data_IF_410614413273
#
_entry.id   IF_410614413273
#
_cell.length_a   1.000
_cell.length_b   1.000
_cell.length_c   1.000
_cell.angle_alpha   90.00
_cell.angle_beta   90.00
_cell.angle_gamma   90.00
#
_symmetry.space_group_name_H-M   'P 1'
#
loop_
_entity.id
_entity.type
_entity.pdbx_description
1 polymer ?
#
# COMPACT_ATOMS: atom_id res chain seq x y z
N UNK A 1 1.89 -26.44 -47.39
CA UNK A 1 1.43 -25.33 -46.75
C UNK A 1 1.46 -25.66 -45.21
N UNK A 2 1.84 -26.47 -44.23
CA UNK A 2 1.83 -26.89 -43.22
C UNK A 2 2.76 -26.30 -41.68
N UNK A 3 3.83 -25.56 -42.35
CA UNK A 3 4.78 -24.51 -41.47
C UNK A 3 4.40 -23.45 -41.78
N UNK A 4 3.69 -23.04 -41.96
CA UNK A 4 3.17 -21.41 -41.77
C UNK A 4 2.25 -21.51 -40.76
N UNK A 5 1.63 -22.29 -40.38
CA UNK A 5 0.36 -22.16 -39.44
C UNK A 5 1.18 -22.62 -38.21
N UNK A 6 2.42 -23.50 -38.16
CA UNK A 6 2.96 -23.43 -36.38
C UNK A 6 3.86 -22.08 -36.60
N UNK A 7 4.83 -21.47 -37.84
CA UNK A 7 5.26 -20.31 -37.55
C UNK A 7 4.16 -19.20 -36.86
N UNK A 8 2.88 -19.16 -37.45
CA UNK A 8 2.18 -18.24 -36.86
C UNK A 8 1.81 -18.07 -35.84
N UNK A 9 1.28 -19.72 -35.33
CA UNK A 9 1.24 -20.15 -34.09
C UNK A 9 2.02 -19.90 -32.65
N UNK A 10 3.42 -20.21 -33.27
CA UNK A 10 4.94 -19.81 -32.58
C UNK A 10 5.05 -18.42 -32.36
N UNK A 11 4.72 -17.83 -33.03
CA UNK A 11 4.99 -16.33 -33.32
C UNK A 11 3.86 -15.57 -32.51
N UNK A 12 2.54 -16.01 -32.39
CA UNK A 12 1.31 -15.73 -31.51
C UNK A 12 1.96 -16.26 -30.17
N UNK A 13 2.33 -17.30 -29.90
CA UNK A 13 2.44 -17.80 -28.34
C UNK A 13 4.16 -16.51 -28.03
N UNK A 14 4.78 -16.55 -28.76
CA UNK A 14 5.99 -15.81 -28.53
C UNK A 14 5.30 -14.26 -28.40
N UNK A 15 4.81 -13.53 -29.10
CA UNK A 15 3.97 -12.30 -28.97
C UNK A 15 3.38 -12.58 -27.52
N UNK A 16 2.59 -13.10 -27.53
CA UNK A 16 1.61 -13.21 -26.17
C UNK A 16 2.72 -13.58 -24.61
N UNK A 17 4.04 -14.01 -24.68
CA UNK A 17 4.82 -14.26 -23.90
C UNK A 17 5.65 -12.67 -23.73
N UNK A 18 5.64 -12.25 -25.07
CA UNK A 18 6.53 -10.78 -24.62
C UNK A 18 5.33 -9.68 -24.55
N UNK A 19 3.98 -9.83 -24.81
CA UNK A 19 3.33 -8.80 -24.17
C UNK A 19 2.75 -9.04 -22.71
N UNK A 20 2.73 -10.32 -22.09
CA UNK A 20 3.03 -10.63 -20.84
C UNK A 20 4.08 -9.90 -20.31
N UNK A 21 5.29 -10.16 -20.85
CA UNK A 21 6.46 -9.65 -20.16
C UNK A 21 6.84 -8.47 -19.92
N UNK A 22 6.05 -7.46 -21.03
CA UNK A 22 6.43 -6.01 -21.37
C UNK A 22 4.69 -5.35 -20.80
N UNK A 23 3.64 -5.87 -19.97
CA UNK A 23 2.41 -5.60 -19.71
C UNK A 23 2.94 -4.16 -18.96
N UNK A 24 1.88 -2.96 -19.65
CA UNK A 24 1.91 -1.92 -18.87
C UNK A 24 1.29 -1.87 -17.43
N UNK A 25 1.77 -1.05 -16.79
CA UNK A 25 1.70 -0.60 -15.18
C UNK A 25 0.20 -0.16 -15.56
N UNK A 26 -0.64 0.20 -16.36
CA UNK A 26 -1.89 0.83 -16.81
C UNK A 26 -3.24 -0.26 -16.49
N UNK A 27 -2.68 -1.47 -16.87
CA UNK A 27 -3.35 -2.65 -16.61
C UNK A 27 -3.97 -2.94 -15.23
N UNK A 28 -3.40 -2.24 -14.46
CA UNK A 28 -3.10 -2.31 -12.62
C UNK A 28 -4.38 -1.18 -12.69
N UNK A 29 -5.01 0.43 -13.26
CA UNK A 29 -6.12 0.98 -13.18
C UNK A 29 -7.08 0.48 -12.76
N UNK A 30 -7.98 -0.51 -13.88
CA UNK A 30 -9.15 -0.97 -12.81
C UNK A 30 -9.05 -1.84 -11.83
N UNK A 31 -8.09 -2.12 -11.43
CA UNK A 31 -7.77 -3.24 -9.86
C UNK A 31 -7.57 -2.34 -9.00
N UNK A 32 -7.59 -1.22 -8.68
CA UNK A 32 -7.27 -0.27 -7.39
C UNK A 32 -8.99 0.20 -6.63
N UNK A 33 -8.45 -0.08 -5.89
CA UNK A 33 -9.90 -0.02 -4.99
C UNK A 33 -10.40 1.39 -5.37
N UNK A 34 -11.63 1.17 -5.21
CA UNK A 34 -12.12 2.77 -5.26
C UNK A 34 -12.29 3.84 -4.68
N UNK A 35 -11.81 4.96 -4.74
CA UNK A 35 -11.26 6.15 -4.04
C UNK A 35 -9.76 6.53 -4.03
N UNK A 36 -8.85 5.54 -5.19
CA UNK A 36 -7.52 5.67 -5.43
C UNK A 36 -7.58 6.65 -6.92
N UNK A 37 -7.31 7.96 -6.79
CA UNK A 37 -6.81 8.41 -8.54
C UNK A 37 -5.40 8.39 -8.50
N UNK A 38 -5.12 7.72 -9.60
CA UNK A 38 -3.37 7.88 -9.69
C UNK A 38 -3.68 8.50 -10.81
N UNK A 39 -2.18 9.32 -10.71
CA UNK A 39 -2.09 10.59 -11.97
C UNK A 39 -1.06 9.62 -13.17
N UNK A 40 -0.17 9.11 -12.88
CA UNK A 40 0.52 8.37 -13.68
C UNK A 40 1.18 7.16 -13.49
N UNK A 41 1.05 6.05 -14.57
CA UNK A 41 1.89 5.00 -13.93
C UNK A 41 2.98 4.98 -14.88
N UNK A 42 3.82 4.44 -14.40
CA UNK A 42 5.29 4.36 -15.31
C UNK A 42 6.04 2.53 -14.73
N UNK A 43 6.06 2.42 -16.08
CA UNK A 43 6.77 0.59 -15.69
C UNK A 43 5.61 -0.13 -16.35
N UNK A 44 5.57 -0.96 -15.66
CA UNK A 44 5.11 -2.76 -16.14
C UNK A 44 4.46 -3.00 -14.57
N UNK A 45 3.44 -3.85 -15.19
CA UNK A 45 2.33 -4.57 -13.80
C UNK A 45 3.86 -5.52 -13.34
N UNK A 46 4.49 -5.65 -13.45
CA UNK A 46 5.85 -6.16 -12.94
C UNK A 46 6.93 -5.42 -12.09
N UNK A 47 7.40 -4.60 -12.71
CA UNK A 47 8.30 -3.36 -12.26
C UNK A 47 7.71 -2.04 -12.55
N UNK A 48 7.02 -1.37 -11.71
CA UNK A 48 6.81 0.04 -12.12
C UNK A 48 6.67 1.23 -10.47
N UNK A 49 5.82 1.93 -11.08
CA UNK A 49 5.96 2.85 -10.31
C UNK A 49 4.48 3.78 -10.62
N UNK A 50 3.83 4.50 -9.56
CA UNK A 50 2.64 5.12 -9.72
C UNK A 50 2.94 6.76 -9.02
N UNK A 51 2.33 7.37 -9.40
CA UNK A 51 2.81 8.87 -9.06
C UNK A 51 1.96 10.04 -9.84
N UNK A 52 1.45 10.46 -9.07
CA UNK A 52 1.26 10.93 -8.05
C UNK A 52 -0.11 10.05 -7.62
N UNK A 53 -0.54 9.42 -6.57
CA UNK A 53 -1.33 8.40 -6.44
C UNK A 53 -2.44 9.58 -4.96
N UNK A 54 -3.58 9.74 -5.02
CA UNK A 54 -4.76 10.58 -4.55
C UNK A 54 -5.56 9.52 -3.77
N UNK A 55 -5.45 9.44 -2.72
CA UNK A 55 -6.29 8.46 -1.63
C UNK A 55 -6.94 9.26 -0.28
N UNK A 56 -8.52 9.81 -0.59
CA UNK A 56 -8.96 10.54 0.49
C UNK A 56 -8.79 11.79 0.49
N UNK A 57 -8.25 12.59 -0.73
CA UNK A 57 -7.74 14.11 -0.37
C UNK A 57 -6.54 13.69 -0.10
N UNK A 58 -5.53 13.37 0.48
CA UNK A 58 -3.87 12.77 0.69
C UNK A 58 -3.28 12.55 -0.63
N UNK A 59 -2.54 12.96 -1.06
CA UNK A 59 -1.45 13.23 -2.30
C UNK A 59 -0.34 12.37 -1.92
N UNK A 60 -0.40 11.19 -2.11
CA UNK A 60 0.89 10.05 -2.01
C UNK A 60 1.74 10.51 -3.22
N UNK A 61 2.96 10.86 -3.14
CA UNK A 61 4.06 10.88 -4.09
C UNK A 61 4.16 9.74 -4.93
N UNK A 62 4.74 8.70 -4.49
CA UNK A 62 5.28 7.52 -5.06
C UNK A 62 4.76 6.47 -4.16
N UNK A 63 4.07 5.48 -5.42
CA UNK A 63 4.11 3.78 -4.84
C UNK A 63 4.62 3.02 -6.11
N UNK A 64 5.91 2.52 -5.16
CA UNK A 64 6.52 1.45 -6.13
C UNK A 64 5.77 0.14 -5.69
N UNK A 65 6.19 -0.40 -6.91
CA UNK A 65 6.14 -2.11 -6.94
C UNK A 65 6.74 -2.94 -7.96
N UNK A 66 7.26 -4.02 -7.31
CA UNK A 66 8.00 -5.20 -8.20
C UNK A 66 7.87 -6.47 -7.69
N UNK A 67 6.87 -7.43 -8.88
CA UNK A 67 6.89 -8.68 -9.05
C UNK A 67 7.92 -9.79 -8.81
N UNK A 68 8.34 -10.41 -7.92
CA UNK A 68 9.42 -11.46 -7.58
C UNK A 68 8.98 -12.65 -7.63
N UNK A 69 10.14 -13.65 -7.84
CA UNK A 69 9.53 -15.16 -7.35
C UNK A 69 8.94 -15.23 -5.84
N UNK A 70 9.08 -14.39 -5.54
CA UNK A 70 8.64 -14.79 -3.91
C UNK A 70 7.49 -13.64 -3.81
N UNK A 71 6.44 -13.06 -4.76
CA UNK A 71 5.38 -12.02 -4.79
C UNK A 71 5.52 -11.17 -5.01
N UNK A 72 4.87 -10.35 -4.82
CA UNK A 72 4.33 -9.00 -5.04
C UNK A 72 5.08 -7.83 -3.78
N UNK A 73 5.93 -7.42 -4.14
CA UNK A 73 6.20 -6.17 -3.18
C UNK A 73 5.95 -5.10 -3.48
N UNK A 74 5.10 -4.63 -3.15
CA UNK A 74 5.08 -2.95 -2.95
C UNK A 74 5.68 -1.81 -1.90
N UNK A 75 6.08 -1.20 -2.00
CA UNK A 75 6.76 0.24 -1.54
C UNK A 75 5.63 1.14 -1.67
N UNK A 76 5.45 2.17 -0.76
CA UNK A 76 5.29 3.80 -0.58
C UNK A 76 6.00 4.66 0.05
N UNK A 77 6.24 5.65 -0.80
CA UNK A 77 6.63 6.75 0.06
C UNK A 77 6.37 8.06 -0.18
N UNK A 78 5.91 8.55 0.68
CA UNK A 78 5.74 9.95 0.95
C UNK A 78 6.68 10.79 1.50
N UNK A 79 6.64 12.22 1.30
CA UNK A 79 7.76 13.01 1.79
C UNK A 79 7.00 13.64 3.00
N UNK A 80 5.77 13.20 3.49
CA UNK A 80 5.10 13.92 5.05
C UNK A 80 5.90 12.74 5.94
N UNK A 81 6.57 12.08 5.94
CA UNK A 81 7.35 10.72 6.48
C UNK A 81 6.33 9.75 6.62
N UNK A 82 5.75 9.59 5.76
CA UNK A 82 4.85 7.68 5.43
C UNK A 82 5.68 6.87 4.73
N UNK A 83 6.04 6.02 4.88
CA UNK A 83 6.53 5.20 4.46
C UNK A 83 6.07 3.94 4.46
N UNK A 84 5.65 2.66 3.70
CA UNK A 84 4.82 1.70 3.24
C UNK A 84 5.59 0.55 2.56
N UNK A 85 6.01 -0.45 2.94
CA UNK A 85 6.19 -1.47 2.79
C UNK A 85 4.72 -3.05 2.64
N UNK A 86 4.60 -3.51 1.80
CA UNK A 86 3.37 -4.75 2.00
C UNK A 86 4.02 -5.92 0.87
N UNK A 87 4.41 -7.46 1.15
CA UNK A 87 4.58 -8.19 0.70
C UNK A 87 2.87 -8.53 0.33
N UNK A 88 2.69 -8.90 -1.39
CA UNK A 88 1.40 -9.78 -1.14
C UNK A 88 1.54 -10.82 -2.16
N UNK A 89 0.85 -11.78 -1.98
CA UNK A 89 1.08 -13.39 -2.46
C UNK A 89 -0.45 -13.94 -3.28
N UNK A 90 -0.27 -14.45 -4.42
CA UNK A 90 -1.51 -15.11 -4.41
C UNK A 90 -2.28 -14.36 -5.30
N UNK A 91 -3.03 -14.17 -6.80
CA UNK A 91 -4.09 -13.82 -7.47
C UNK A 91 -5.41 -14.33 -7.26
N UNK A 92 -6.10 -14.96 -6.54
CA UNK A 92 -7.45 -15.55 -6.11
C UNK A 92 -7.54 -14.90 -4.44
N UNK A 93 -7.03 -15.93 -3.94
CA UNK A 93 -6.41 -15.55 -2.29
C UNK A 93 -5.35 -14.36 -2.00
N UNK A 94 -5.68 -13.51 -2.39
CA UNK A 94 -4.55 -12.34 -1.94
C UNK A 94 -4.26 -12.42 -0.37
N UNK A 95 -3.11 -12.66 -0.14
CA UNK A 95 -2.36 -13.00 1.45
C UNK A 95 -1.50 -11.72 1.22
N UNK A 96 -1.62 -10.81 1.78
CA UNK A 96 -0.71 -9.67 2.54
C UNK A 96 0.19 -10.36 3.69
N UNK A 97 1.24 -10.44 3.50
CA UNK A 97 2.54 -10.46 4.44
C UNK A 97 3.26 -9.90 4.71
N UNK A 98 3.73 -9.68 6.13
CA UNK A 98 5.09 -8.75 6.17
C UNK A 98 5.04 -6.96 6.02
N UNK A 99 3.38 -6.81 5.99
CA UNK A 99 3.26 -5.62 5.74
C UNK A 99 3.69 -4.68 6.52
N UNK A 100 4.73 -3.28 6.60
CA UNK A 100 5.15 -2.54 7.68
C UNK A 100 4.66 -1.54 7.13
N UNK A 101 3.93 -0.62 7.48
CA UNK A 101 3.25 0.66 7.63
C UNK A 101 3.69 1.87 8.84
N UNK A 102 5.29 2.67 8.37
CA UNK A 102 5.31 3.45 9.38
C UNK A 102 4.90 4.95 8.86
N UNK A 103 4.04 5.41 9.98
CA UNK A 103 3.27 6.68 9.46
C UNK A 103 3.99 7.93 11.10
N UNK A 104 4.05 8.98 10.88
CA UNK A 104 4.03 10.02 12.23
C UNK A 104 2.85 10.09 12.42
N UNK A 105 2.83 10.22 14.34
CA UNK A 105 1.42 10.11 14.98
C UNK A 105 0.88 11.34 14.94
N UNK A 106 1.50 12.23 13.77
CA UNK A 106 0.72 13.96 13.30
C UNK A 106 -0.10 14.06 12.47
N UNK A 107 -0.17 12.97 11.45
CA UNK A 107 -1.02 12.28 10.74
C UNK A 107 -1.88 11.42 11.03
N UNK A 108 -1.90 10.39 12.07
CA UNK A 108 -2.60 9.96 12.55
C UNK A 108 -3.94 10.87 13.70
N UNK A 109 -3.11 11.93 14.27
CA UNK A 109 -4.07 12.64 14.96
C UNK A 109 -4.58 13.86 14.24
N UNK A 110 -4.09 14.13 12.98
CA UNK A 110 -5.47 15.06 12.35
C UNK A 110 -6.44 13.87 12.14
N UNK A 111 -6.50 13.05 11.88
CA UNK A 111 -7.62 11.80 11.66
C UNK A 111 -8.36 11.85 13.14
N UNK A 112 -7.65 11.82 13.71
CA UNK A 112 -8.27 11.37 15.74
C UNK A 112 -8.95 12.62 15.86
N UNK A 113 -8.09 13.70 15.46
CA UNK A 113 -8.60 15.51 16.09
C UNK A 113 -10.30 15.58 15.54
N UNK A 114 -10.53 14.74 14.38
CA UNK A 114 -12.45 14.42 14.17
C UNK A 114 -12.70 14.07 15.24
N UNK A 115 -12.33 13.46 16.00
CA UNK A 115 -13.22 12.81 17.80
C UNK A 115 -12.71 13.47 18.44
N UNK A 116 -11.66 13.88 18.92
CA UNK A 116 -10.59 13.94 20.14
C UNK A 116 -9.59 14.96 19.88
N UNK A 117 -9.15 16.27 20.54
CA UNK A 117 -8.68 17.19 19.99
C UNK A 117 -6.48 16.77 20.82
N UNK A 118 -6.43 15.22 20.34
CA UNK A 118 -5.12 15.05 20.98
C UNK A 118 -4.36 15.08 20.39
N UNK A 119 -2.92 15.95 21.01
CA UNK A 119 -1.52 16.35 20.19
C UNK A 119 -1.35 14.74 20.31
N UNK A 120 -1.03 14.01 19.10
CA UNK A 120 -0.23 13.01 19.50
C UNK A 120 1.48 13.19 18.63
N UNK A 121 2.24 13.06 19.61
CA UNK A 121 3.41 12.72 18.56
C UNK A 121 4.17 11.70 18.90
N UNK A 122 5.07 11.53 17.81
CA UNK A 122 6.27 10.28 17.96
C UNK A 122 5.51 9.81 16.11
N UNK A 123 6.61 8.38 16.65
CA UNK A 123 6.48 7.43 14.33
C UNK A 123 5.46 6.09 15.02
N UNK A 124 4.29 5.70 14.22
CA UNK A 124 3.54 4.83 14.33
C UNK A 124 3.99 3.64 13.56
N UNK A 125 4.79 2.43 13.70
CA UNK A 125 5.00 1.54 13.36
C UNK A 125 4.33 0.37 13.27
N UNK A 126 2.72 0.27 11.99
CA UNK A 126 2.01 -1.17 12.09
C UNK A 126 2.32 -1.97 11.44
N UNK A 127 3.09 -3.16 11.68
CA UNK A 127 3.51 -4.61 11.54
C UNK A 127 2.56 -5.38 11.56
N UNK A 128 2.23 -5.54 10.16
CA UNK A 128 0.80 -7.15 9.62
C UNK A 128 1.10 -8.33 9.68
N UNK A 129 1.88 -9.40 10.01
CA UNK A 129 2.60 -10.12 9.89
C UNK A 129 1.81 -11.58 8.44
N UNK A 130 0.46 -11.41 8.63
CA UNK A 130 -0.15 -12.29 7.38
C UNK A 130 -1.63 -10.87 7.42
N UNK A 131 -2.06 -10.78 6.85
CA UNK A 131 -4.13 -10.54 6.33
C UNK A 131 -4.28 -11.49 5.38
N UNK A 132 -5.47 -11.99 5.05
CA UNK A 132 -5.85 -12.69 4.03
C UNK A 132 -7.38 -11.47 3.26
N UNK A 133 -7.26 -11.42 2.25
CA UNK A 133 -7.90 -10.50 1.63
C UNK A 133 -8.48 -11.47 0.19
N UNK A 134 -10.07 -11.75 0.26
CA UNK A 134 -10.77 -12.26 -0.76
C UNK A 134 -12.08 -11.60 -1.62
N UNK A 135 -11.55 -11.51 -2.72
CA UNK A 135 -12.73 -10.69 -3.71
C UNK A 135 -12.89 -9.38 -2.38
N UNK A 136 -11.21 -8.30 -2.71
CA UNK A 136 -11.67 -7.11 -2.08
C UNK A 136 -12.08 -6.89 -0.37
N UNK A 137 -12.44 -7.98 0.50
CA UNK A 137 -12.93 -7.41 1.88
C UNK A 137 -11.58 -8.47 2.16
N UNK A 138 -11.02 -7.88 3.22
CA UNK A 138 -10.71 -8.20 4.43
C UNK A 138 -11.47 -9.52 5.36
N UNK A 139 -10.97 -10.63 5.11
CA UNK A 139 -11.81 -11.57 5.65
C UNK A 139 -10.66 -12.06 7.17
N UNK A 140 -9.73 -11.91 6.93
CA UNK A 140 -8.97 -12.36 8.30
C UNK A 140 -7.58 -11.85 8.50
N UNK A 141 -7.18 -10.80 9.58
CA UNK A 141 -6.06 -10.45 9.70
C UNK A 141 -5.47 -11.68 10.59
N UNK A 142 -4.30 -12.32 10.43
CA UNK A 142 -3.25 -13.20 11.31
C UNK A 142 -2.51 -12.48 12.17
N UNK A 143 -2.11 -11.54 13.20
CA UNK A 143 -1.06 -11.10 13.79
C UNK A 143 -1.15 -9.74 12.92
N UNK A 144 -1.70 -8.67 13.54
CA UNK A 144 -0.99 -7.38 13.42
C UNK A 144 -0.80 -6.58 14.62
N UNK A 145 0.76 -6.00 14.32
CA UNK A 145 1.02 -5.54 15.54
C UNK A 145 0.99 -4.20 15.15
N UNK A 146 1.05 -3.30 16.31
CA UNK A 146 1.16 -2.09 16.22
C UNK A 146 2.24 -1.61 17.26
N UNK A 147 3.11 -0.56 17.47
CA UNK A 147 4.58 -0.49 18.04
C UNK A 147 4.16 1.40 17.53
N UNK A 148 4.18 1.71 18.82
CA UNK A 148 4.55 3.36 18.87
C UNK A 148 5.78 3.72 19.28
N UNK A 149 6.87 4.57 18.55
CA UNK A 149 7.78 4.93 19.45
C UNK A 149 7.81 6.29 19.56
N UNK A 150 8.25 6.74 20.74
CA UNK A 150 8.39 8.06 21.30
C UNK A 150 6.96 8.56 21.27
N UNK A 151 5.85 7.25 21.65
CA UNK A 151 4.37 8.32 21.87
C UNK A 151 4.39 9.22 23.37
N UNK A 152 4.23 10.50 22.54
CA UNK A 152 3.79 11.48 23.58
C UNK A 152 2.20 12.13 23.00
N UNK A 153 1.53 11.82 24.01
CA UNK A 153 -0.11 12.15 23.94
C UNK A 153 -0.09 13.60 24.81
N UNK A 154 -0.65 14.44 24.51
CA UNK A 154 -1.21 15.94 24.70
C UNK A 154 -2.25 15.82 25.15
N UNK A 155 -2.99 15.51 26.03
CA UNK A 155 -4.56 15.58 26.19
C UNK A 155 -4.76 17.32 26.70
N UNK A 156 -5.32 17.88 26.18
CA UNK A 156 -6.33 19.14 26.77
C UNK A 156 -7.07 18.60 27.74
N UNK A 157 -6.68 17.92 29.25
CA UNK A 157 -7.56 17.55 30.39
C UNK A 157 -6.73 18.23 31.48
N UNK A 158 -7.13 19.06 32.39
CA UNK A 158 -7.31 19.63 33.45
C UNK A 158 -6.20 19.18 34.14
N UNK A 159 -4.96 20.45 34.25
CA UNK A 159 -4.36 20.71 35.36
C UNK A 159 -5.32 20.47 37.21
N UNK A 160 -4.70 19.52 38.06
CA UNK A 160 -4.89 19.43 39.15
C UNK A 160 -4.75 20.49 39.79
N UNK A 161 -5.75 21.45 40.26
CA UNK A 161 -5.14 23.30 40.97
C UNK A 161 -4.85 22.71 42.30
N UNK A 162 -3.37 23.14 42.63
CA UNK A 162 -3.18 23.21 43.74
C UNK A 162 -4.36 24.30 44.38
N UNK A 163 -5.28 23.67 45.25
CA UNK A 163 -5.42 24.26 46.26
C UNK A 163 -4.60 24.89 47.64
N UNK A 164 -4.40 25.66 47.17
CA UNK A 164 -3.46 26.42 48.82
C UNK A 164 -4.24 26.48 50.46
N UNK A 165 -3.51 26.29 51.09
CA UNK A 165 -3.67 26.15 52.39
C UNK A 165 -4.91 26.13 53.49
#
# INVERSE_FOLDING_TARGET
MKANWIAGGLLLVLYLLWLTATAPARLLAPMLPPGVQVGQFSGSVWRGAAQPVYWHGERLERLAWSLTLAGWQVSLSDPRGVMGQARLWGLRDLRLQEGRLTAPASLLSRWLMSTMPVKAAGEVTFSLTEGRFSDGRCRHIIAGGAQWRQARLHSPGRQPGAGPG
#
